data_IF_084625833912
#
_entry.id   IF_084625833912
#
_cell.length_a   1.000
_cell.length_b   1.000
_cell.length_c   1.000
_cell.angle_alpha   90.00
_cell.angle_beta   90.00
_cell.angle_gamma   90.00
#
_symmetry.space_group_name_H-M   'P 1'
#
loop_
_entity.id
_entity.type
_entity.pdbx_description
1 polymer ?
#
# COMPACT_ATOMS: atom_id res chain seq x y z
N UNK A 1 -6.82 9.11 -3.94
CA UNK A 1 -4.88 8.37 -4.53
C UNK A 1 -5.22 8.40 -2.76
N UNK A 2 -4.62 7.26 -2.48
CA UNK A 2 -4.36 6.91 -1.02
C UNK A 2 -3.19 6.15 -0.86
N UNK A 3 -2.39 5.62 0.36
CA UNK A 3 -1.28 5.04 0.59
C UNK A 3 -1.96 3.82 1.66
N UNK A 4 -1.58 2.77 1.86
CA UNK A 4 -1.63 1.50 2.60
C UNK A 4 -0.42 0.95 3.11
N UNK A 5 -0.92 0.53 4.40
CA UNK A 5 0.24 -0.16 4.94
C UNK A 5 -0.23 -1.27 6.03
N UNK A 6 0.41 -1.76 7.08
CA UNK A 6 -0.14 -3.18 7.51
C UNK A 6 0.54 -2.49 9.19
N UNK A 7 -0.86 -2.81 10.05
CA UNK A 7 -0.36 -2.44 11.40
C UNK A 7 0.41 -4.22 11.91
N UNK A 8 1.51 -3.15 13.06
CA UNK A 8 2.33 -4.22 13.47
C UNK A 8 2.63 -4.18 15.06
N UNK A 9 1.18 -3.22 15.48
CA UNK A 9 1.52 -3.37 16.97
C UNK A 9 1.27 -1.62 17.27
N UNK A 10 1.25 -1.81 18.58
CA UNK A 10 0.69 -0.43 18.99
C UNK A 10 2.08 0.19 19.81
N UNK A 11 2.16 1.69 19.95
CA UNK A 11 2.79 2.24 20.83
C UNK A 11 2.89 3.44 21.86
N UNK A 12 2.99 3.68 22.68
CA UNK A 12 2.59 4.83 23.53
C UNK A 12 3.05 6.14 22.78
N UNK A 13 2.68 7.24 22.72
CA UNK A 13 2.73 8.53 22.35
C UNK A 13 2.06 9.91 22.56
N UNK A 14 2.66 11.08 22.90
CA UNK A 14 1.59 12.04 23.09
C UNK A 14 0.76 12.58 22.14
N UNK A 15 1.00 12.09 21.06
CA UNK A 15 0.16 12.43 20.08
C UNK A 15 -1.29 12.13 19.47
N UNK A 16 -1.51 11.37 20.86
CA UNK A 16 -3.34 10.84 20.60
C UNK A 16 -3.48 10.75 22.05
N UNK A 17 -5.16 11.02 21.89
CA UNK A 17 -5.92 11.10 23.54
C UNK A 17 -5.89 10.17 24.20
N UNK A 18 -5.98 9.10 23.82
CA UNK A 18 -5.47 7.33 24.51
C UNK A 18 -4.42 7.18 24.37
N UNK A 19 -3.39 8.20 24.36
CA UNK A 19 -1.82 8.04 24.91
C UNK A 19 -1.26 6.76 24.09
N UNK A 20 -1.75 6.30 22.29
CA UNK A 20 -1.51 5.35 22.24
C UNK A 20 -1.57 5.43 20.87
N UNK A 21 -1.19 5.10 19.50
CA UNK A 21 -1.24 4.71 18.40
C UNK A 21 -0.66 3.42 17.58
N UNK A 22 -1.63 3.34 16.73
CA UNK A 22 -1.06 1.70 15.58
C UNK A 22 0.65 1.90 15.29
N UNK A 23 1.59 1.12 14.97
CA UNK A 23 2.35 1.07 14.47
C UNK A 23 2.60 0.43 13.25
N UNK A 24 2.84 1.06 12.27
CA UNK A 24 2.62 0.80 10.39
C UNK A 24 3.81 -0.03 10.73
N UNK A 25 4.09 -1.02 9.37
CA UNK A 25 4.72 -1.85 8.74
C UNK A 25 5.48 -0.69 7.83
N UNK A 26 6.82 -0.42 8.13
CA UNK A 26 7.99 0.86 7.25
C UNK A 26 7.61 -0.20 5.68
N UNK A 27 7.46 -1.54 5.30
CA UNK A 27 7.09 -1.83 3.79
C UNK A 27 5.85 -1.35 3.37
N UNK A 28 5.62 -0.46 2.83
CA UNK A 28 4.52 0.12 1.85
C UNK A 28 4.46 -0.96 0.30
N UNK A 29 5.54 -0.95 0.12
CA UNK A 29 5.12 -1.88 -1.19
C UNK A 29 4.80 -3.13 -0.85
N UNK A 30 5.09 -3.92 0.17
CA UNK A 30 4.78 -5.17 0.43
C UNK A 30 3.43 -5.25 0.56
N UNK A 31 2.45 -4.21 1.55
CA UNK A 31 1.37 -4.21 1.87
C UNK A 31 0.34 -3.52 0.40
N UNK A 32 0.93 -2.82 -0.75
CA UNK A 32 0.63 -2.32 -1.98
C UNK A 32 0.37 -4.13 -2.70
N UNK A 33 1.10 -4.60 -2.68
CA UNK A 33 1.42 -5.94 -3.30
C UNK A 33 0.31 -6.73 -3.29
N UNK A 34 0.17 -6.56 -1.57
CA UNK A 34 -0.60 -7.92 -0.78
C UNK A 34 -2.17 -7.70 -1.21
N UNK A 35 -2.49 -5.86 -1.46
CA UNK A 35 -3.40 -5.76 -1.55
C UNK A 35 -4.00 -5.97 -2.86
N UNK A 36 -2.96 -5.95 -4.19
CA UNK A 36 -3.14 -6.01 -5.41
C UNK A 36 -3.77 -7.60 -5.52
N UNK A 37 -2.80 -8.68 -4.80
CA UNK A 37 -2.67 -10.17 -5.01
C UNK A 37 -4.69 -10.70 -3.75
N UNK A 38 -4.62 -10.03 -3.06
CA UNK A 38 -5.87 -10.50 -2.63
C UNK A 38 -6.79 -9.89 -3.85
N UNK A 39 -6.98 -8.84 -4.40
CA UNK A 39 -8.00 -8.81 -5.40
C UNK A 39 -7.99 -9.08 -6.27
N UNK A 40 -7.06 -9.63 -6.93
CA UNK A 40 -7.03 -10.60 -8.27
C UNK A 40 -7.20 -11.94 -8.14
N UNK A 41 -6.82 -12.41 -6.58
CA UNK A 41 -7.80 -13.87 -5.97
C UNK A 41 -9.20 -13.46 -5.87
N UNK A 42 -9.54 -12.55 -5.25
CA UNK A 42 -11.12 -12.58 -5.27
C UNK A 42 -11.51 -11.95 -6.60
N UNK A 43 -10.81 -11.87 -7.65
CA UNK A 43 -11.72 -11.70 -8.82
C UNK A 43 -12.19 -10.05 -9.16
N UNK A 44 -11.49 -9.35 -8.66
CA UNK A 44 -12.09 -7.65 -8.41
C UNK A 44 -11.33 -6.66 -9.61
N UNK A 45 -10.22 -7.70 -10.04
CA UNK A 45 -9.28 -6.75 -10.87
C UNK A 45 -10.01 -6.68 -12.24
N UNK A 46 -10.42 -5.82 -13.04
CA UNK A 46 -10.58 -6.16 -14.63
C UNK A 46 -9.15 -5.75 -15.52
N UNK A 47 -8.32 -4.44 -14.97
CA UNK A 47 -6.88 -4.25 -15.58
C UNK A 47 -6.52 -3.61 -14.22
N UNK A 48 -4.69 -3.97 -14.28
CA UNK A 48 -4.20 -2.85 -13.19
C UNK A 48 -3.08 -2.43 -13.86
N UNK A 49 -2.39 -0.90 -13.76
CA UNK A 49 -0.72 -1.07 -13.97
C UNK A 49 -0.09 -0.42 -12.62
N UNK A 50 1.38 -0.15 -13.20
CA UNK A 50 2.05 0.39 -12.36
C UNK A 50 2.59 1.67 -12.62
N UNK A 51 3.00 2.85 -12.45
CA UNK A 51 2.50 3.88 -12.35
C UNK A 51 4.08 4.52 -11.77
N UNK A 52 4.63 5.56 -12.02
CA UNK A 52 5.88 6.38 -11.25
C UNK A 52 4.65 7.21 -10.46
N UNK A 53 5.09 7.69 -9.11
CA UNK A 53 4.49 8.46 -8.20
C UNK A 53 5.10 9.22 -7.08
N UNK A 54 5.75 8.77 -6.35
CA UNK A 54 6.23 9.59 -5.05
C UNK A 54 7.90 9.40 -5.57
N UNK A 55 8.12 10.18 -4.63
CA UNK A 55 9.81 10.18 -5.08
C UNK A 55 10.34 8.67 -3.96
N UNK A 56 10.99 7.66 -4.79
CA UNK A 56 11.57 6.34 -3.70
C UNK A 56 12.29 6.89 -2.12
N UNK A 57 11.81 6.13 -1.56
CA UNK A 57 12.76 6.04 -0.35
C UNK A 57 13.01 4.67 0.00
N UNK A 58 14.95 5.07 0.31
CA UNK A 58 15.31 3.40 0.41
C UNK A 58 15.21 3.11 1.84
N UNK A 59 15.71 1.66 2.39
CA UNK A 59 16.14 1.65 3.75
C UNK A 59 16.60 2.37 4.30
N UNK A 60 17.77 3.18 4.31
CA UNK A 60 19.18 3.62 4.70
C UNK A 60 18.11 5.08 5.16
N UNK A 61 17.48 5.73 4.03
CA UNK A 61 16.95 6.87 3.97
C UNK A 61 15.45 7.46 4.07
N UNK A 62 14.54 6.44 5.39
CA UNK A 62 13.28 6.33 5.35
C UNK A 62 12.61 7.77 5.05
N UNK A 63 11.69 7.51 4.20
CA UNK A 63 10.33 8.85 4.69
C UNK A 63 10.03 8.92 6.16
N UNK A 64 8.91 9.27 6.95
CA UNK A 64 8.46 9.46 7.88
C UNK A 64 6.53 10.09 7.48
N UNK A 65 5.97 9.05 8.28
CA UNK A 65 4.76 9.62 7.93
C UNK A 65 4.05 10.58 8.67
N UNK A 66 2.97 11.22 9.30
CA UNK A 66 2.56 12.16 9.85
C UNK A 66 2.88 11.77 11.24
N UNK A 67 2.82 10.98 11.79
CA UNK A 67 3.14 10.38 13.32
C UNK A 67 4.68 10.00 13.70
N UNK A 68 5.72 10.21 12.62
CA UNK A 68 6.72 10.08 12.49
C UNK A 68 7.53 8.38 12.49
N UNK A 69 6.69 7.68 12.00
CA UNK A 69 6.90 6.15 11.48
C UNK A 69 7.66 6.33 10.13
N UNK A 70 8.37 5.12 10.52
CA UNK A 70 9.19 5.57 8.91
C UNK A 70 8.74 4.59 8.49
N UNK A 71 8.58 4.78 6.67
CA UNK A 71 7.92 3.81 5.50
C UNK A 71 9.23 4.22 4.24
N UNK A 72 9.63 3.35 3.78
CA UNK A 72 10.40 3.15 2.61
C UNK A 72 9.37 2.74 1.72
N UNK A 73 9.51 2.76 0.01
CA UNK A 73 8.97 2.61 -1.23
C UNK A 73 9.77 3.20 -2.19
N UNK A 74 9.53 2.01 -3.53
CA UNK A 74 10.02 2.18 -4.68
C UNK A 74 9.81 3.11 -5.35
N UNK A 75 8.72 4.32 -4.93
CA UNK A 75 7.92 5.29 -5.67
C UNK A 75 6.59 5.20 -6.45
N UNK A 76 6.41 3.90 -6.60
CA UNK A 76 5.42 3.54 -7.73
C UNK A 76 3.93 3.60 -7.17
N UNK A 77 2.82 3.58 -7.48
CA UNK A 77 1.74 3.50 -7.77
C UNK A 77 0.46 2.19 -8.16
N UNK A 78 0.19 1.66 -7.60
CA UNK A 78 -0.90 0.59 -8.50
C UNK A 78 -2.17 1.84 -8.85
N UNK A 79 -2.35 1.66 -9.54
CA UNK A 79 -3.70 1.77 -10.10
C UNK A 79 -4.74 0.30 -10.42
N UNK A 80 -5.51 0.89 -9.92
CA UNK A 80 -6.45 -0.46 -10.39
C UNK A 80 -8.12 -0.14 -11.45
N UNK A 81 -8.36 -0.80 -12.16
CA UNK A 81 -10.11 -0.72 -12.58
C UNK A 81 -10.30 -2.05 -12.34
N UNK A 82 -11.93 -1.96 -11.41
CA UNK A 82 -11.94 -2.53 -10.54
C UNK A 82 -13.16 -3.11 -11.42
N UNK A 83 -13.95 -4.59 -11.35
CA UNK A 83 -14.85 -5.13 -12.21
C UNK A 83 -16.11 -5.19 -11.30
N UNK A 84 -17.23 -5.36 -11.86
CA UNK A 84 -18.47 -4.91 -11.10
C UNK A 84 -18.83 -6.80 -10.67
N UNK A 85 -18.54 -7.21 -11.65
CA UNK A 85 -18.28 -8.62 -11.69
C UNK A 85 -16.97 -9.53 -11.86
N UNK A 86 -16.90 -11.05 -11.28
CA UNK A 86 -15.70 -11.43 -11.41
C UNK A 86 -14.64 -11.78 -12.42
N UNK A 87 -13.66 -11.25 -12.26
CA UNK A 87 -12.85 -11.35 -13.14
C UNK A 87 -11.97 -12.52 -13.02
N UNK A 88 -11.98 -13.45 -14.02
CA UNK A 88 -10.85 -14.79 -14.06
C UNK A 88 -9.62 -14.06 -14.07
N UNK A 89 -8.40 -14.48 -13.45
CA UNK A 89 -6.99 -14.48 -13.76
C UNK A 89 -6.40 -13.92 -15.00
N UNK A 90 -6.29 -15.20 -15.71
CA UNK A 90 -6.37 -14.83 -17.65
C UNK A 90 -6.93 -13.79 -18.19
N UNK A 91 -8.23 -13.43 -17.80
CA UNK A 91 -8.47 -12.31 -18.41
C UNK A 91 -8.43 -10.55 -17.77
N UNK A 92 -7.51 -10.54 -16.75
CA UNK A 92 -7.04 -9.64 -16.30
C UNK A 92 -5.77 -8.95 -17.20
N UNK A 93 -6.42 -7.56 -17.62
CA UNK A 93 -5.08 -6.64 -18.34
C UNK A 93 -4.41 -5.90 -17.86
N UNK A 94 -2.88 -6.08 -18.09
CA UNK A 94 -2.00 -4.90 -17.28
C UNK A 94 -1.46 -4.53 -18.33
N UNK A 95 -1.85 -3.09 -18.36
CA UNK A 95 -1.58 -1.83 -19.11
C UNK A 95 -0.25 -1.25 -18.90
N UNK A 96 0.25 -0.88 -19.83
CA UNK A 96 1.79 -0.38 -20.42
C UNK A 96 1.56 1.32 -19.52
#
# INVERSE_FOLDING_TARGET
MGQISRDIGVRFTTGSPILMTHKIDPDVDEARVSLLQDLLASGFVQRFTVVGGVRRADFDHPRKNLTGDPYFTDGSRLVLFLSETSVPLDHVEVLE
#
